data_IF_435801257452
#
_entry.id   IF_435801257452
#
_cell.length_a   1.000
_cell.length_b   1.000
_cell.length_c   1.000
_cell.angle_alpha   90.00
_cell.angle_beta   90.00
_cell.angle_gamma   90.00
#
_symmetry.space_group_name_H-M   'P 1'
#
loop_
_entity.id
_entity.type
_entity.pdbx_description
1 polymer ?
#
# COMPACT_ATOMS: atom_id res chain seq x y z
N UNK A 1 11.39 9.45 -18.61
CA UNK A 1 11.17 8.67 -17.54
C UNK A 1 12.91 9.28 -16.65
N UNK A 2 12.88 9.03 -15.40
CA UNK A 2 14.34 9.22 -14.72
C UNK A 2 14.91 7.64 -14.63
N UNK A 3 16.09 7.50 -14.22
CA UNK A 3 16.38 6.01 -14.75
C UNK A 3 16.02 5.67 -12.82
N UNK A 4 15.75 4.18 -12.99
CA UNK A 4 15.26 4.12 -11.53
C UNK A 4 16.21 3.77 -10.61
N UNK A 5 17.39 3.68 -10.55
CA UNK A 5 18.05 4.29 -9.40
C UNK A 5 18.06 5.45 -8.43
N UNK A 6 17.92 6.72 -9.98
CA UNK A 6 17.64 7.97 -9.32
C UNK A 6 16.17 7.88 -8.42
N UNK A 7 15.40 7.16 -8.95
CA UNK A 7 14.15 7.04 -8.65
C UNK A 7 14.06 6.60 -6.92
N UNK A 8 14.85 5.57 -7.15
CA UNK A 8 14.53 4.92 -5.44
C UNK A 8 15.58 5.45 -4.45
N UNK A 9 16.52 6.30 -4.64
CA UNK A 9 17.98 7.22 -3.62
C UNK A 9 16.58 8.64 -3.43
N UNK A 10 15.81 9.01 -4.48
CA UNK A 10 14.92 10.25 -4.28
C UNK A 10 13.45 10.10 -3.56
N UNK A 11 12.89 8.78 -3.50
CA UNK A 11 11.53 8.36 -3.61
C UNK A 11 11.25 8.62 -2.21
N UNK A 12 10.45 8.89 -1.25
CA UNK A 12 10.23 8.35 0.19
C UNK A 12 8.83 7.23 -0.52
N UNK A 13 9.12 6.56 1.10
CA UNK A 13 7.92 5.76 1.05
C UNK A 13 6.40 6.57 0.91
N UNK A 14 5.61 5.80 0.61
CA UNK A 14 3.99 6.09 0.83
C UNK A 14 3.43 5.35 1.75
N UNK A 15 2.52 5.58 2.61
CA UNK A 15 1.63 5.16 3.51
C UNK A 15 0.45 5.18 3.63
N UNK A 16 -0.34 4.22 3.33
CA UNK A 16 -1.63 3.65 3.08
C UNK A 16 -2.16 3.22 4.59
N UNK A 17 -3.38 4.12 5.11
CA UNK A 17 -4.25 3.50 5.98
C UNK A 17 -5.34 2.46 5.27
N UNK A 18 -5.63 1.57 5.85
CA UNK A 18 -6.71 1.00 5.27
C UNK A 18 -7.58 1.10 6.55
N UNK A 19 -8.75 1.46 5.69
CA UNK A 19 -9.93 1.51 7.13
C UNK A 19 -11.06 1.65 6.28
N UNK A 20 -12.11 1.45 7.88
CA UNK A 20 -13.71 1.39 6.70
C UNK A 20 -14.76 2.52 7.27
N UNK A 21 -13.79 3.63 7.33
CA UNK A 21 -14.58 5.11 7.91
C UNK A 21 -14.58 5.17 6.37
N UNK A 22 -15.70 6.34 5.86
CA UNK A 22 -15.73 6.37 4.58
C UNK A 22 -14.79 7.82 4.84
N UNK A 23 -14.17 8.38 3.76
CA UNK A 23 -13.60 9.47 3.30
C UNK A 23 -14.88 11.06 3.56
N UNK A 24 -14.79 11.46 4.03
CA UNK A 24 -15.69 12.47 4.89
C UNK A 24 -15.34 13.40 3.87
N UNK A 25 -16.94 13.87 2.41
CA UNK A 25 -16.15 14.65 1.91
C UNK A 25 -16.54 16.23 2.10
N UNK A 26 -15.47 16.68 2.35
CA UNK A 26 -15.43 18.49 3.15
C UNK A 26 -15.68 18.88 1.90
N UNK A 27 -16.98 19.33 1.45
CA UNK A 27 -17.47 20.71 0.76
C UNK A 27 -16.70 21.70 1.85
N UNK A 28 -15.84 22.39 1.45
CA UNK A 28 -15.48 23.56 1.80
C UNK A 28 -15.70 24.49 2.58
N UNK A 29 -16.32 24.13 4.06
CA UNK A 29 -16.91 24.77 4.93
C UNK A 29 -16.84 24.13 6.58
N UNK A 30 -16.41 23.04 6.66
CA UNK A 30 -16.12 22.28 8.14
C UNK A 30 -14.83 21.08 7.74
N UNK A 31 -13.86 21.72 8.03
CA UNK A 31 -12.54 20.62 7.43
C UNK A 31 -11.72 20.31 9.09
N UNK A 32 -12.63 20.58 10.43
CA UNK A 32 -12.40 20.24 11.53
C UNK A 32 -12.99 19.17 12.04
N UNK A 33 -13.75 18.08 11.28
CA UNK A 33 -14.11 16.94 11.88
C UNK A 33 -13.58 16.45 11.11
N UNK A 34 -12.13 15.63 11.44
CA UNK A 34 -11.32 14.91 11.26
C UNK A 34 -11.47 14.56 12.76
N UNK A 35 -12.10 13.23 13.32
CA UNK A 35 -11.41 12.44 14.42
C UNK A 35 -10.60 12.06 14.47
N UNK A 36 -9.84 12.75 15.45
CA UNK A 36 -8.50 12.37 15.82
C UNK A 36 -7.65 10.88 15.74
N UNK A 37 -8.48 10.20 16.04
CA UNK A 37 -8.25 8.69 15.68
C UNK A 37 -9.54 8.17 14.73
N UNK A 38 -9.35 7.61 14.14
CA UNK A 38 -9.91 6.92 12.40
C UNK A 38 -10.32 5.40 13.55
N UNK A 39 -11.55 5.33 14.13
CA UNK A 39 -11.96 4.00 14.50
C UNK A 39 -12.46 2.85 14.25
N UNK A 40 -12.45 2.92 12.03
CA UNK A 40 -12.50 2.39 11.46
C UNK A 40 -11.13 1.28 10.74
N UNK A 41 -10.43 2.16 11.56
CA UNK A 41 -8.84 1.48 11.02
C UNK A 41 -8.56 -0.15 11.48
N UNK A 42 -8.45 -0.57 9.71
CA UNK A 42 -8.27 -1.71 9.97
C UNK A 42 -6.39 -2.58 10.10
N UNK A 43 -5.94 -1.12 9.29
CA UNK A 43 -4.10 -1.40 9.96
C UNK A 43 -3.89 -0.75 8.46
N UNK A 44 -2.33 -0.76 9.11
CA UNK A 44 -1.34 0.30 7.97
C UNK A 44 -0.55 -0.52 7.25
N UNK A 45 -0.06 0.11 5.69
CA UNK A 45 1.09 -0.47 4.82
C UNK A 45 1.94 0.24 4.36
N UNK A 46 2.95 0.13 4.63
CA UNK A 46 4.24 1.28 3.91
C UNK A 46 4.72 0.50 2.89
N UNK A 47 4.61 1.29 1.69
CA UNK A 47 4.83 1.30 0.25
C UNK A 47 6.26 1.64 -0.03
N UNK A 48 7.66 0.57 -0.10
CA UNK A 48 8.79 1.40 -0.64
C UNK A 48 8.85 1.29 -1.99
N UNK A 49 10.16 2.57 -2.55
CA UNK A 49 10.41 2.44 -3.82
C UNK A 49 10.41 1.36 -3.86
N UNK A 50 10.95 0.96 -5.73
CA UNK A 50 10.98 -0.46 -6.01
C UNK A 50 11.34 -0.09 -7.11
N UNK A 51 11.35 -1.11 -7.98
CA UNK A 51 11.86 -1.89 -9.71
C UNK A 51 10.55 -3.10 -9.94
N UNK A 52 10.17 -2.95 -10.26
CA UNK A 52 9.16 -4.12 -10.95
C UNK A 52 9.89 -5.03 -12.46
N UNK A 53 9.24 -6.42 -12.06
CA UNK A 53 9.80 -7.28 -13.19
C UNK A 53 9.88 -6.96 -14.91
N UNK A 54 8.59 -5.99 -14.93
CA UNK A 54 8.54 -5.78 -16.30
C UNK A 54 9.30 -4.32 -16.55
N UNK A 55 10.23 -4.10 -15.90
CA UNK A 55 11.17 -2.94 -16.08
C UNK A 55 10.72 -1.38 -15.68
N UNK A 56 9.40 -1.56 -15.31
CA UNK A 56 8.87 0.06 -14.87
C UNK A 56 9.56 -0.11 -13.23
N UNK A 57 9.09 1.22 -12.74
CA UNK A 57 9.29 1.44 -11.29
C UNK A 57 8.19 2.35 -10.59
N UNK A 58 8.72 2.28 -9.43
CA UNK A 58 7.13 2.37 -8.38
C UNK A 58 7.21 2.18 -7.02
N UNK A 59 6.01 2.26 -6.27
CA UNK A 59 6.20 1.80 -4.95
C UNK A 59 5.56 -0.03 -4.89
N UNK A 60 6.07 -0.12 -4.32
CA UNK A 60 5.41 -1.97 -3.82
C UNK A 60 5.45 -2.12 -2.27
N UNK A 61 4.32 -2.60 -1.76
CA UNK A 61 3.96 -3.09 -0.76
C UNK A 61 2.75 -4.58 0.08
N UNK A 62 3.30 -5.23 0.58
CA UNK A 62 2.23 -6.22 1.02
C UNK A 62 2.01 -6.32 2.91
N UNK A 63 1.00 -7.13 3.04
CA UNK A 63 0.70 -6.64 4.48
C UNK A 63 -0.10 -8.24 4.64
N UNK A 64 -0.19 -8.82 5.66
CA UNK A 64 -1.60 -9.86 5.65
C UNK A 64 -2.14 -8.95 6.93
N UNK A 65 -3.55 -8.62 6.79
CA UNK A 65 -4.66 -8.10 7.49
C UNK A 65 -5.56 -8.65 8.01
N UNK A 66 -6.23 -9.00 9.27
CA UNK A 66 -7.32 -9.41 9.34
C UNK A 66 -8.74 -8.40 9.14
N UNK A 67 -9.67 -8.75 8.57
CA UNK A 67 -11.20 -7.79 8.03
C UNK A 67 -12.45 -8.59 8.97
N UNK A 68 -13.20 -8.05 9.82
CA UNK A 68 -14.59 -8.72 10.47
C UNK A 68 -15.71 -8.04 9.21
N UNK A 69 -16.05 -9.52 8.74
CA UNK A 69 -16.99 -9.04 8.41
C UNK A 69 -18.77 -8.71 8.62
N UNK A 70 -19.86 -8.01 7.80
CA UNK A 70 -20.72 -7.97 8.73
C UNK A 70 -21.62 -9.39 8.50
N UNK A 71 -21.78 -9.93 9.38
CA UNK A 71 -22.74 -10.75 9.61
C UNK A 71 -24.10 -10.56 9.51
N UNK A 72 -24.55 -12.01 8.85
CA UNK A 72 -26.27 -11.90 9.08
C UNK A 72 -26.45 -12.05 10.59
N UNK A 73 -27.70 -11.64 10.62
CA UNK A 73 -28.11 -11.56 12.30
C UNK A 73 -28.29 -12.67 13.09
N UNK A 74 -27.91 -13.95 12.56
CA UNK A 74 -28.50 -15.77 13.01
C UNK A 74 -26.60 -16.26 13.59
N UNK A 75 -25.71 -15.40 13.66
CA UNK A 75 -24.42 -16.01 14.87
C UNK A 75 -24.38 -15.91 16.20
N UNK A 76 -25.09 -16.58 17.16
CA UNK A 76 -24.74 -16.37 18.35
C UNK A 76 -23.02 -16.38 18.73
N UNK A 77 -22.71 -16.35 17.71
CA UNK A 77 -20.71 -16.34 17.68
C UNK A 77 -19.88 -15.44 17.12
N UNK A 78 -20.73 -13.93 17.66
CA UNK A 78 -19.53 -12.63 17.13
C UNK A 78 -19.52 -12.45 15.31
N UNK A 79 -18.83 -11.47 15.13
CA UNK A 79 -18.57 -11.19 13.41
C UNK A 79 -17.59 -12.05 13.05
N UNK A 80 -17.83 -12.37 11.86
CA UNK A 80 -17.19 -13.63 10.92
C UNK A 80 -15.53 -12.97 10.56
N UNK A 81 -14.43 -13.69 10.85
CA UNK A 81 -13.15 -12.48 10.79
C UNK A 81 -12.65 -13.68 9.35
N UNK A 82 -12.30 -12.74 8.09
CA UNK A 82 -11.41 -13.29 7.27
C UNK A 82 -9.68 -12.85 7.16
N UNK A 83 -8.61 -13.89 7.06
CA UNK A 83 -7.34 -13.23 7.27
C UNK A 83 -7.11 -12.72 5.15
N UNK A 84 -6.56 -11.34 5.24
CA UNK A 84 -6.36 -11.30 3.54
C UNK A 84 -5.23 -10.46 3.31
N UNK A 85 -4.43 -11.14 2.23
CA UNK A 85 -3.13 -10.97 1.80
C UNK A 85 -3.49 -9.39 0.96
N UNK A 86 -2.96 -8.12 1.26
CA UNK A 86 -3.33 -7.14 0.60
C UNK A 86 -1.97 -7.05 0.16
N UNK A 87 -1.72 -6.50 -1.38
CA UNK A 87 -0.88 -6.23 -2.33
C UNK A 87 -0.95 -5.24 -3.11
N UNK A 88 0.52 -4.02 -2.95
CA UNK A 88 -0.07 -2.67 -3.71
C UNK A 88 1.06 -2.56 -4.57
N UNK A 89 0.81 -2.29 -5.84
CA UNK A 89 1.41 -1.95 -6.81
C UNK A 89 1.33 -0.29 -7.16
N UNK A 90 1.95 0.73 -6.90
CA UNK A 90 1.48 2.33 -7.20
C UNK A 90 2.61 2.46 -8.48
N UNK A 91 2.64 2.37 -9.52
CA UNK A 91 3.39 2.48 -10.58
C UNK A 91 3.69 3.38 -11.12
N UNK A 92 4.91 4.24 -11.60
CA UNK A 92 5.28 5.60 -11.74
C UNK A 92 4.53 5.64 -13.27
N UNK A 93 3.94 6.49 -13.87
CA UNK A 93 2.93 6.59 -14.91
C UNK A 93 4.26 6.74 -16.30
N UNK A 94 4.65 6.05 -17.45
CA UNK A 94 5.57 6.26 -18.22
C UNK A 94 7.36 5.67 -17.56
N UNK A 95 7.25 4.96 -16.92
CA UNK A 95 8.84 4.39 -15.79
C UNK A 95 9.34 3.11 -16.74
N UNK A 96 8.60 3.15 -17.96
CA UNK A 96 9.20 1.74 -18.20
C UNK A 96 10.39 2.03 -18.97
N UNK A 97 11.79 1.65 -18.91
CA UNK A 97 12.92 1.97 -19.42
C UNK A 97 13.06 1.57 -20.32
N UNK A 98 13.39 1.85 -21.74
CA UNK A 98 13.87 0.98 -23.27
C UNK A 98 14.71 -0.23 -22.69
N UNK A 99 14.53 -1.32 -23.72
CA UNK A 99 15.83 -2.22 -23.11
C UNK A 99 17.46 -1.62 -23.48
N UNK A 100 18.07 -1.46 -22.75
CA UNK A 100 19.35 -0.11 -22.75
C UNK A 100 20.08 0.43 -21.57
N UNK A 101 19.23 0.14 -20.19
CA UNK A 101 19.84 1.06 -19.10
C UNK A 101 19.76 0.52 -18.61
N UNK A 102 19.90 -0.74 -18.05
CA UNK A 102 20.21 -1.42 -16.67
C UNK A 102 21.21 -1.22 -16.17
N UNK A 103 21.90 -0.83 -15.29
CA UNK A 103 23.27 -0.67 -14.45
C UNK A 103 22.69 -1.06 -13.19
N UNK A 104 22.87 -2.29 -12.42
CA UNK A 104 23.49 -2.52 -11.21
C UNK A 104 22.87 -2.32 -10.11
N UNK A 105 21.21 -2.75 -9.86
CA UNK A 105 21.37 -3.18 -8.12
C UNK A 105 21.23 -4.39 -7.92
N UNK A 106 21.54 -6.01 -7.48
CA UNK A 106 20.59 -6.60 -6.91
C UNK A 106 20.75 -6.63 -5.89
N UNK A 107 19.95 -6.63 -5.12
CA UNK A 107 19.41 -6.87 -3.53
C UNK A 107 19.54 -7.73 -3.49
N UNK A 108 20.51 -8.43 -1.77
CA UNK A 108 20.82 -9.38 -1.62
C UNK A 108 19.51 -10.37 -1.34
N UNK A 109 19.26 -11.00 -1.35
CA UNK A 109 17.99 -12.44 -1.03
C UNK A 109 18.84 -12.99 0.49
N UNK A 110 18.14 -12.53 1.18
CA UNK A 110 18.51 -12.71 2.71
C UNK A 110 17.37 -14.32 2.50
N UNK A 111 18.42 -15.31 2.46
CA UNK A 111 17.96 -16.85 3.31
C UNK A 111 17.89 -16.55 4.66
N UNK A 112 17.15 -16.84 5.68
CA UNK A 112 17.25 -17.55 6.46
C UNK A 112 16.97 -18.77 7.31
N UNK A 113 17.04 -19.29 7.21
CA UNK A 113 17.18 -21.09 8.27
C UNK A 113 16.01 -21.38 9.24
#
# INVERSE_FOLDING_TARGET
AIPASAFKAKALPLHVNITHTPPSIVTTEDADAVAPEDVGLIGTLTLVPSTFSTGSYGWKGSKRITVELQGSETSEHGKEKVQVMLSINATVVGSKQAEGETEGAKEPEKDEE
#
